data_IF_947091172186
#
_entry.id   IF_947091172186
#
_cell.length_a   1.000
_cell.length_b   1.000
_cell.length_c   1.000
_cell.angle_alpha   90.00
_cell.angle_beta   90.00
_cell.angle_gamma   90.00
#
_symmetry.space_group_name_H-M   'P 1'
#
loop_
_entity.id
_entity.type
_entity.pdbx_description
1 polymer ?
#
# COMPACT_ATOMS: atom_id res chain seq x y z
N UNK A 1 31.60 -9.42 -7.49
CA UNK A 1 30.36 -9.72 -6.54
C UNK A 1 30.22 -11.50 -6.10
N UNK A 2 29.81 -11.11 -4.62
CA UNK A 2 30.18 -12.30 -4.13
C UNK A 2 28.62 -12.69 -4.09
N UNK A 3 28.62 -14.52 -2.86
CA UNK A 3 27.95 -14.87 -3.30
C UNK A 3 26.57 -14.99 -2.21
N UNK A 4 26.73 -13.82 -1.57
CA UNK A 4 25.73 -13.08 -0.61
C UNK A 4 25.52 -11.58 -1.32
N UNK A 5 25.88 -11.03 -1.71
CA UNK A 5 25.32 -10.53 -2.91
C UNK A 5 24.33 -10.86 -4.04
N UNK A 6 24.68 -11.78 -4.52
CA UNK A 6 23.69 -12.90 -5.94
C UNK A 6 22.75 -13.31 -4.87
N UNK A 7 22.45 -13.83 -3.30
CA UNK A 7 21.51 -14.36 -2.85
C UNK A 7 20.62 -13.31 -2.02
N UNK A 8 20.78 -11.79 -1.81
CA UNK A 8 20.57 -10.59 -1.53
C UNK A 8 19.50 -10.03 -2.45
N UNK A 9 19.99 -10.50 -3.99
CA UNK A 9 19.75 -9.81 -5.16
C UNK A 9 18.48 -11.15 -5.52
N UNK A 10 18.31 -11.96 -5.15
CA UNK A 10 17.43 -13.10 -5.48
C UNK A 10 16.68 -12.48 -5.16
N UNK A 11 16.92 -12.25 -3.42
CA UNK A 11 15.51 -12.35 -2.43
C UNK A 11 14.62 -11.09 -2.91
N UNK A 12 15.67 -10.01 -3.17
CA UNK A 12 14.68 -8.95 -3.27
C UNK A 12 14.09 -9.01 -4.81
N UNK A 13 14.42 -9.40 -5.78
CA UNK A 13 13.47 -9.84 -7.15
C UNK A 13 12.44 -10.97 -6.37
N UNK A 14 12.35 -11.66 -5.56
CA UNK A 14 11.08 -12.93 -5.23
C UNK A 14 10.66 -11.62 -4.80
N UNK A 15 10.92 -11.25 -3.68
CA UNK A 15 9.80 -10.49 -2.78
C UNK A 15 9.03 -9.15 -3.71
N UNK A 16 9.65 -8.49 -4.81
CA UNK A 16 9.22 -7.93 -5.72
C UNK A 16 8.31 -8.81 -6.90
N UNK A 17 8.30 -9.90 -7.23
CA UNK A 17 7.36 -10.62 -7.79
C UNK A 17 6.29 -10.80 -7.56
N UNK A 18 6.54 -11.47 -5.60
CA UNK A 18 5.11 -11.82 -4.67
C UNK A 18 4.15 -10.11 -4.83
N UNK A 19 4.71 -9.58 -4.91
CA UNK A 19 4.12 -7.78 -4.52
C UNK A 19 3.44 -7.15 -5.96
N UNK A 20 3.96 -7.66 -6.89
CA UNK A 20 3.54 -7.55 -8.31
C UNK A 20 2.20 -8.26 -8.65
N UNK A 21 2.42 -9.68 -8.11
CA UNK A 21 1.18 -10.65 -8.15
C UNK A 21 -0.04 -10.60 -7.62
N UNK A 22 0.82 -9.51 -6.39
CA UNK A 22 -0.96 -9.60 -5.10
C UNK A 22 -1.22 -7.63 -5.90
N UNK A 23 -0.83 -7.32 -6.94
CA UNK A 23 -1.41 -5.90 -7.96
C UNK A 23 -2.35 -6.03 -8.54
N UNK A 24 -3.62 -6.06 -8.27
CA UNK A 24 -4.50 -6.10 -9.28
C UNK A 24 -6.49 -6.06 -8.56
N UNK A 25 -7.43 -6.56 -9.29
CA UNK A 25 -8.06 -6.26 -8.63
C UNK A 25 -8.93 -6.85 -7.16
N UNK A 26 -7.66 -8.12 -6.92
CA UNK A 26 -7.30 -8.59 -5.64
C UNK A 26 -6.81 -7.83 -4.64
N UNK A 27 -6.98 -6.59 -4.57
CA UNK A 27 -6.78 -5.70 -3.49
C UNK A 27 -7.74 -5.46 -2.59
N UNK A 28 -8.95 -5.59 -3.21
CA UNK A 28 -10.27 -4.76 -2.58
C UNK A 28 -10.92 -6.15 -1.75
N UNK A 29 -10.02 -7.58 -1.78
CA UNK A 29 -10.75 -8.88 -2.04
C UNK A 29 -10.84 -8.94 0.01
N UNK A 30 -11.67 -9.76 0.55
CA UNK A 30 -11.57 -9.78 2.03
C UNK A 30 -10.35 -10.06 2.50
N UNK A 31 -9.65 -11.06 2.08
CA UNK A 31 -8.24 -11.79 2.57
C UNK A 31 -6.89 -10.29 2.38
N UNK A 32 -6.93 -9.30 1.24
CA UNK A 32 -6.62 -7.91 1.56
C UNK A 32 -6.82 -7.22 2.88
N UNK A 33 -8.10 -6.71 2.92
CA UNK A 33 -8.51 -6.21 3.79
C UNK A 33 -7.48 -7.27 4.83
N UNK A 34 -7.82 -8.26 5.39
CA UNK A 34 -7.37 -9.18 6.30
C UNK A 34 -5.83 -8.68 6.78
N UNK A 35 -5.41 -8.68 5.63
CA UNK A 35 -3.87 -8.86 5.78
C UNK A 35 -3.59 -7.41 5.87
N UNK A 36 -3.93 -6.51 5.93
CA UNK A 36 -4.36 -5.02 5.99
C UNK A 36 -4.61 -4.87 7.41
N UNK A 37 -5.69 -5.33 8.05
CA UNK A 37 -5.71 -5.66 9.19
C UNK A 37 -4.73 -6.01 10.16
N UNK A 38 -4.18 -6.95 10.28
CA UNK A 38 -2.76 -7.74 10.45
C UNK A 38 -1.84 -6.88 10.55
N UNK A 39 -1.65 -5.99 9.74
CA UNK A 39 -0.24 -5.36 9.29
C UNK A 39 -1.04 -3.87 10.22
N UNK A 40 -1.91 -3.37 10.56
CA UNK A 40 -2.25 -2.14 11.21
C UNK A 40 -2.16 -2.47 12.46
N UNK A 41 -2.67 -3.71 13.04
CA UNK A 41 -3.09 -3.72 14.60
C UNK A 41 -1.35 -4.41 14.76
N UNK A 42 -0.37 -5.00 14.06
CA UNK A 42 1.03 -5.53 14.41
C UNK A 42 1.91 -3.74 14.87
N UNK A 43 1.43 -2.85 13.22
CA UNK A 43 2.44 -1.77 13.37
C UNK A 43 1.48 -1.33 15.00
N UNK A 44 0.58 -0.90 15.32
CA UNK A 44 0.06 0.11 16.25
C UNK A 44 0.42 -1.18 17.71
N UNK A 45 0.58 -2.07 17.51
CA UNK A 45 1.61 -2.86 18.94
C UNK A 45 3.15 -2.38 18.89
N UNK A 46 3.67 -2.66 18.29
CA UNK A 46 4.80 -1.96 17.27
C UNK A 46 5.47 -0.76 17.77
N UNK A 47 4.21 0.16 17.80
CA UNK A 47 4.20 1.70 18.05
C UNK A 47 4.40 1.94 19.69
N UNK A 48 3.51 0.49 20.52
CA UNK A 48 3.42 0.74 21.86
C UNK A 48 1.65 1.35 22.43
N UNK A 49 0.95 1.77 21.02
CA UNK A 49 -0.27 2.08 20.50
C UNK A 49 -1.61 1.15 20.98
N UNK A 50 -0.83 -0.14 21.28
CA UNK A 50 -2.04 -1.56 21.50
C UNK A 50 -0.90 -2.41 22.52
N UNK A 51 -1.46 -2.13 23.60
CA UNK A 51 -0.36 -3.67 24.99
C UNK A 51 -0.46 -5.11 23.87
N UNK A 52 0.04 -6.10 23.45
CA UNK A 52 0.06 -7.23 22.86
C UNK A 52 -0.40 -7.97 24.24
N UNK A 53 -1.39 -7.72 24.93
CA UNK A 53 -2.00 -8.73 25.76
C UNK A 53 -1.46 -8.72 27.13
N UNK A 54 -1.92 -7.62 28.14
CA UNK A 54 -1.54 -7.07 29.24
C UNK A 54 -0.78 -5.87 29.52
N UNK A 55 -2.13 -4.93 30.03
CA UNK A 55 -1.99 -4.22 30.87
C UNK A 55 -3.03 -4.17 31.90
N UNK A 56 -3.22 -4.17 33.04
CA UNK A 56 -2.52 -3.58 34.44
C UNK A 56 -2.44 -2.32 34.18
N UNK A 57 -3.30 -1.82 33.85
CA UNK A 57 -3.57 0.05 34.15
C UNK A 57 -4.96 -0.01 34.23
N UNK A 58 -5.22 -0.37 35.82
CA UNK A 58 -5.71 1.00 36.91
C UNK A 58 -7.03 1.58 36.63
N UNK A 59 -7.81 0.38 35.79
CA UNK A 59 -9.70 0.95 36.26
C UNK A 59 -10.49 -0.12 34.81
N UNK A 60 -10.40 -1.07 35.36
CA UNK A 60 -11.49 -2.52 34.55
C UNK A 60 -12.39 -1.97 35.86
N UNK A 61 -14.11 -1.47 35.85
CA UNK A 61 -15.24 -2.26 35.96
C UNK A 61 -15.02 -3.60 35.88
N UNK A 62 -15.22 -4.39 36.76
CA UNK A 62 -15.26 -5.88 36.89
C UNK A 62 -16.65 -6.65 35.55
N UNK A 63 -16.08 -6.09 34.50
CA UNK A 63 -16.91 -6.39 33.37
C UNK A 63 -15.91 -7.82 32.51
N UNK A 64 -16.15 -8.73 33.28
CA UNK A 64 -15.68 -10.27 32.88
C UNK A 64 -17.22 -9.67 31.34
N UNK A 65 -16.75 -9.98 30.16
CA UNK A 65 -17.55 -10.07 29.16
C UNK A 65 -18.52 -11.27 28.99
N UNK A 66 -19.36 -11.29 29.81
CA UNK A 66 -20.83 -11.41 30.14
C UNK A 66 -21.51 -11.53 28.56
N UNK A 67 -22.78 -12.52 28.72
CA UNK A 67 -23.23 -12.51 27.71
C UNK A 67 -23.29 -11.18 26.88
N UNK A 68 -23.23 -11.08 25.65
CA UNK A 68 -23.35 -9.59 25.15
C UNK A 68 -24.68 -9.59 24.75
N UNK A 69 -24.92 -8.13 25.66
CA UNK A 69 -26.48 -8.15 25.43
C UNK A 69 -26.76 -6.82 23.99
N UNK A 70 -27.40 -7.02 22.88
CA UNK A 70 -27.77 -6.32 21.99
C UNK A 70 -28.01 -4.79 22.40
N UNK A 71 -28.79 -4.79 23.08
CA UNK A 71 -29.36 -3.39 23.98
C UNK A 71 -28.71 -2.50 24.45
N UNK A 72 -27.30 -2.85 24.98
CA UNK A 72 -26.21 -1.96 25.09
C UNK A 72 -25.17 -1.12 24.59
N UNK A 73 -25.90 -1.23 23.02
CA UNK A 73 -25.26 -0.66 21.97
C UNK A 73 -25.61 0.96 22.06
N UNK A 74 -24.60 1.65 22.45
CA UNK A 74 -24.26 3.21 22.74
C UNK A 74 -24.34 3.62 24.00
N UNK A 75 -23.96 2.65 25.06
CA UNK A 75 -23.89 2.90 26.26
C UNK A 75 -22.14 2.56 26.68
N UNK A 76 -21.49 2.98 25.66
CA UNK A 76 -20.18 2.68 25.80
C UNK A 76 -19.33 3.60 27.10
N UNK A 77 -18.36 3.37 27.71
CA UNK A 77 -17.99 3.72 28.94
C UNK A 77 -16.98 4.83 28.51
N UNK A 78 -16.77 6.08 29.07
CA UNK A 78 -15.97 7.15 28.39
C UNK A 78 -14.58 6.45 28.34
N UNK A 79 -14.22 6.77 26.80
CA UNK A 79 -13.12 6.82 26.41
C UNK A 79 -11.87 7.52 27.49
N UNK A 80 -10.62 7.35 27.86
CA UNK A 80 -9.57 7.91 27.95
C UNK A 80 -9.20 8.98 26.57
N UNK A 81 -9.18 10.51 26.86
CA UNK A 81 -8.88 11.69 25.81
C UNK A 81 -7.57 10.61 25.24
N UNK A 82 -6.54 10.27 25.71
CA UNK A 82 -4.88 10.03 25.17
C UNK A 82 -5.37 8.86 24.34
N UNK A 83 -6.16 7.71 24.29
CA UNK A 83 -6.62 6.85 23.64
C UNK A 83 -7.11 7.62 22.10
N UNK A 84 -8.18 8.09 22.57
CA UNK A 84 -8.60 8.58 21.22
C UNK A 84 -7.60 9.75 20.15
N UNK A 85 -6.72 10.76 21.36
CA UNK A 85 -5.84 11.28 20.03
C UNK A 85 -4.93 10.01 19.53
N UNK A 86 -4.12 8.98 20.17
CA UNK A 86 -3.48 8.16 19.34
C UNK A 86 -4.43 7.79 18.07
N UNK A 87 -5.53 7.84 18.26
CA UNK A 87 -6.44 7.21 17.35
C UNK A 87 -6.36 8.29 15.95
N UNK A 88 -6.77 9.81 16.57
CA UNK A 88 -6.92 10.61 15.67
C UNK A 88 -5.00 10.82 14.92
N UNK A 89 -4.13 10.58 15.71
CA UNK A 89 -2.41 10.35 15.21
C UNK A 89 -2.51 9.12 14.04
N UNK A 90 -3.18 8.51 13.96
CA UNK A 90 -2.63 7.26 13.04
C UNK A 90 -3.60 7.51 11.92
N UNK A 91 -4.77 7.69 12.02
CA UNK A 91 -5.47 8.09 10.68
C UNK A 91 -4.80 9.67 9.81
N UNK A 92 -4.46 10.68 10.64
CA UNK A 92 -3.21 11.35 9.54
C UNK A 92 -2.17 10.57 9.59
N UNK A 93 -1.03 9.75 10.18
CA UNK A 93 -0.43 9.05 9.52
C UNK A 93 -0.62 7.84 8.37
N UNK A 94 -2.24 7.40 8.55
CA UNK A 94 -2.85 6.89 7.44
C UNK A 94 -3.19 7.72 6.11
N UNK A 95 -3.73 8.79 6.50
CA UNK A 95 -3.90 9.72 5.55
C UNK A 95 -2.51 10.20 4.43
N UNK A 96 -1.74 10.64 4.87
CA UNK A 96 -0.17 11.01 4.61
C UNK A 96 0.35 9.55 3.95
N UNK A 97 -0.07 8.44 4.30
CA UNK A 97 0.77 7.22 3.63
C UNK A 97 -0.31 7.38 2.13
N UNK A 98 -1.56 7.22 1.89
CA UNK A 98 -2.33 7.09 1.34
C UNK A 98 -2.18 8.35 0.17
N UNK A 99 -1.73 9.46 0.41
CA UNK A 99 -1.45 10.64 -0.38
C UNK A 99 0.12 10.11 -1.09
N UNK A 100 1.21 9.47 -0.39
CA UNK A 100 2.46 9.50 -1.10
C UNK A 100 2.23 7.63 -1.28
N UNK A 101 1.11 7.05 -1.82
CA UNK A 101 0.80 5.55 -2.37
C UNK A 101 1.44 5.78 -3.76
N UNK A 102 0.77 6.50 -4.16
CA UNK A 102 1.47 6.69 -5.81
C UNK A 102 2.61 7.22 -5.65
N UNK A 103 3.67 6.90 -6.16
CA UNK A 103 5.28 7.21 -6.59
C UNK A 103 5.05 7.91 -7.99
N UNK A 104 5.68 9.66 -7.66
CA UNK A 104 5.73 10.30 -9.21
C UNK A 104 7.19 9.75 -9.60
N UNK A 105 7.00 9.16 -10.98
CA UNK A 105 8.21 9.02 -11.44
C UNK A 105 8.83 10.76 -12.18
N UNK A 106 10.11 10.24 -11.66
CA UNK A 106 11.31 11.51 -12.42
C UNK A 106 10.96 11.36 -13.93
N UNK A 107 10.61 13.40 -14.15
CA UNK A 107 10.64 13.74 -15.83
C UNK A 107 12.41 12.91 -16.26
N UNK A 108 12.49 12.58 -17.15
CA UNK A 108 14.39 12.15 -18.18
C UNK A 108 13.99 13.15 -19.35
N UNK A 109 14.33 14.18 -19.01
CA UNK A 109 14.79 15.13 -20.07
C UNK A 109 15.76 14.90 -21.48
N UNK A 110 16.04 13.68 -21.17
CA UNK A 110 17.12 12.80 -22.67
C UNK A 110 15.81 12.01 -23.07
N UNK A 111 14.40 11.86 -23.59
CA UNK A 111 13.49 11.21 -24.23
C UNK A 111 12.41 12.05 -24.58
N UNK A 112 12.87 11.25 -26.12
CA UNK A 112 11.89 11.97 -26.62
C UNK A 112 10.68 12.45 -26.74
N UNK A 113 9.82 13.47 -26.53
CA UNK A 113 8.90 14.06 -26.48
C UNK A 113 7.56 13.83 -27.33
N UNK A 114 7.14 12.54 -27.06
CA UNK A 114 6.00 12.05 -28.15
C UNK A 114 4.78 12.70 -27.88
N UNK A 115 4.49 13.65 -27.21
CA UNK A 115 3.17 14.44 -26.73
C UNK A 115 3.25 15.46 -26.40
N UNK A 116 2.21 16.56 -26.77
CA UNK A 116 1.73 17.94 -27.00
C UNK A 116 1.20 18.58 -25.63
N UNK A 117 0.53 18.05 -24.53
CA UNK A 117 -0.19 18.10 -23.72
C UNK A 117 0.11 17.32 -22.44
N UNK A 118 0.27 17.40 -21.11
CA UNK A 118 -0.12 16.62 -19.76
C UNK A 118 -0.79 15.97 -20.00
N UNK A 119 -2.03 16.01 -20.40
CA UNK A 119 -3.25 15.29 -20.43
C UNK A 119 -2.56 13.61 -21.85
N UNK A 120 -1.86 14.14 -22.73
CA UNK A 120 -1.68 13.14 -23.47
C UNK A 120 -0.44 12.38 -23.09
N UNK A 121 0.70 13.21 -22.31
CA UNK A 121 1.36 12.29 -21.80
C UNK A 121 0.64 11.37 -21.28
N UNK A 122 0.41 11.47 -20.43
CA UNK A 122 -0.28 10.67 -19.25
C UNK A 122 -1.04 9.70 -20.16
N UNK A 123 -1.96 9.63 -21.23
CA UNK A 123 -2.46 8.71 -22.34
C UNK A 123 -1.39 7.68 -22.96
N UNK A 124 -0.66 8.54 -23.92
CA UNK A 124 0.61 8.00 -23.97
C UNK A 124 1.03 7.02 -23.26
N UNK A 125 1.72 7.23 -22.28
CA UNK A 125 2.01 6.27 -20.86
C UNK A 125 0.97 5.01 -20.64
N UNK A 126 -0.30 5.74 -20.70
CA UNK A 126 -1.23 4.24 -20.58
C UNK A 126 -1.76 3.45 -21.40
N UNK A 127 -1.12 3.86 -22.81
CA UNK A 127 -1.33 3.09 -24.06
C UNK A 127 0.06 2.09 -24.12
N UNK A 128 1.05 2.74 -23.69
CA UNK A 128 2.42 2.04 -23.70
C UNK A 128 2.58 0.97 -22.98
N UNK A 129 1.98 1.14 -21.82
CA UNK A 129 1.74 -0.05 -21.06
C UNK A 129 0.93 -1.00 -20.95
N UNK A 130 0.07 -1.00 -22.41
CA UNK A 130 -0.82 -2.38 -22.55
C UNK A 130 -0.31 -2.44 -23.76
N UNK A 131 0.39 -1.60 -24.72
CA UNK A 131 0.64 -2.14 -26.45
C UNK A 131 2.40 -2.09 -26.53
N UNK A 132 2.86 -1.63 -25.51
CA UNK A 132 4.05 -1.63 -25.93
C UNK A 132 5.02 -3.16 -26.15
N UNK A 133 4.03 -4.34 -25.37
CA UNK A 133 4.79 -5.73 -25.59
C UNK A 133 4.80 -6.17 -26.81
N UNK A 134 3.66 -5.54 -27.51
CA UNK A 134 2.79 -6.11 -28.99
C UNK A 134 3.35 -5.25 -30.23
N UNK A 135 3.78 -3.53 -30.06
CA UNK A 135 4.39 -2.85 -30.66
C UNK A 135 5.82 -2.66 -30.90
N UNK A 136 7.26 -3.26 -30.48
CA UNK A 136 8.15 -3.49 -31.03
C UNK A 136 8.75 -3.66 -31.74
N UNK A 137 7.82 -4.09 -32.54
CA UNK A 137 8.71 -4.03 -34.39
C UNK A 137 8.40 -3.08 -34.97
N UNK A 138 7.01 -2.49 -34.81
CA UNK A 138 6.38 -1.14 -35.46
C UNK A 138 6.89 0.03 -34.68
N UNK A 139 7.48 0.28 -33.89
CA UNK A 139 8.22 1.37 -33.04
C UNK A 139 9.89 0.98 -33.71
N UNK A 140 10.60 -0.21 -33.78
CA UNK A 140 11.75 -0.50 -34.36
C UNK A 140 11.69 -0.05 -35.80
N UNK A 141 10.66 -0.10 -36.17
CA UNK A 141 10.61 0.34 -37.89
C UNK A 141 10.25 1.49 -38.35
N UNK A 142 9.64 2.67 -37.27
CA UNK A 142 9.65 3.72 -37.33
C UNK A 142 10.65 4.28 -36.74
N UNK A 143 11.20 4.07 -36.22
CA UNK A 143 13.21 4.20 -36.10
C UNK A 143 13.84 3.78 -36.90
N UNK A 144 13.74 3.10 -37.67
CA UNK A 144 15.00 2.54 -38.76
C UNK A 144 14.01 3.38 -40.16
N UNK A 145 13.42 4.08 -40.15
CA UNK A 145 12.47 4.60 -41.38
C UNK A 145 11.97 3.42 -42.71
N UNK A 146 11.76 1.95 -41.47
CA UNK A 146 11.78 1.49 -43.07
C UNK A 146 10.04 0.34 -42.30
N UNK A 147 9.27 -0.17 -43.50
CA UNK A 147 8.62 -1.04 -43.13
C UNK A 147 8.80 -2.43 -43.67
N UNK A 148 9.07 -3.44 -42.49
CA UNK A 148 9.90 -4.48 -42.86
C UNK A 148 8.47 -5.07 -41.74
#
# INVERSE_FOLDING_TARGET
MTAADAAASHDKRDKKQRRVKEFGYDVYNNEAQYRHYKKTVRRAGDAGKISNGGDEDGGAPDDDPGDYDPLDYGRAPPVAKERVQALVDDMHEQAVRRANWSRRRTFDESKDVTYINKRNEVYNKKIERAFDPYTVEIKANLERGTAL
#
